data_IF_337954555017
#
_entry.id   IF_337954555017
#
_cell.length_a   1.000
_cell.length_b   1.000
_cell.length_c   1.000
_cell.angle_alpha   90.00
_cell.angle_beta   90.00
_cell.angle_gamma   90.00
#
_symmetry.space_group_name_H-M   'P 1'
#
loop_
_entity.id
_entity.type
_entity.pdbx_description
1 polymer ?
#
# COMPACT_ATOMS: atom_id res chain seq x y z
N UNK A 1 -6.24 16.38 -10.07
CA UNK A 1 -6.62 15.23 -9.45
C UNK A 1 -6.40 13.65 -9.36
N UNK A 2 -4.53 14.36 -9.19
CA UNK A 2 -3.76 13.13 -8.85
C UNK A 2 -2.93 12.97 -7.53
N UNK A 3 -3.38 14.24 -6.54
CA UNK A 3 -2.72 13.99 -5.41
C UNK A 3 -3.67 13.06 -4.08
N UNK A 4 -4.48 12.57 -4.54
CA UNK A 4 -5.31 11.49 -3.60
C UNK A 4 -4.62 10.27 -3.50
N UNK A 5 -4.00 9.91 -4.40
CA UNK A 5 -3.87 8.34 -4.38
C UNK A 5 -1.77 8.42 -3.28
N UNK A 6 -1.25 9.38 -4.06
CA UNK A 6 0.59 9.49 -3.43
C UNK A 6 -0.12 9.97 -1.48
N UNK A 7 -1.23 10.49 -1.52
CA UNK A 7 -1.60 11.25 -0.13
C UNK A 7 -1.87 10.02 0.66
N UNK A 8 -2.98 8.59 0.22
CA UNK A 8 -3.36 7.49 0.36
C UNK A 8 -2.13 7.09 0.96
N UNK A 9 -1.62 6.37 -0.07
CA UNK A 9 -0.19 5.43 0.35
C UNK A 9 0.85 5.71 0.93
N UNK A 10 0.89 7.39 1.06
CA UNK A 10 2.38 7.65 2.36
C UNK A 10 1.17 7.21 3.65
N UNK A 11 -0.30 7.56 3.46
CA UNK A 11 -0.84 7.52 4.53
C UNK A 11 -1.13 6.11 5.31
N UNK A 12 -0.96 4.56 4.26
CA UNK A 12 -0.64 3.47 4.97
C UNK A 12 0.70 3.06 5.29
N UNK A 13 1.68 3.90 4.38
CA UNK A 13 3.04 3.73 4.75
C UNK A 13 3.22 4.31 6.15
N UNK A 14 2.60 5.58 6.59
CA UNK A 14 3.33 5.84 8.33
C UNK A 14 2.18 4.78 9.28
N UNK A 15 0.94 4.55 8.65
CA UNK A 15 0.45 3.34 9.39
C UNK A 15 1.22 1.83 9.73
N UNK A 16 2.33 1.74 8.65
CA UNK A 16 3.02 0.76 8.97
C UNK A 16 3.98 0.82 9.71
N UNK A 17 4.58 1.94 9.72
CA UNK A 17 6.08 2.44 10.33
C UNK A 17 5.62 2.49 11.99
N UNK A 18 4.80 3.00 12.10
CA UNK A 18 3.74 3.19 13.30
C UNK A 18 3.81 2.06 14.08
N UNK A 19 2.91 0.62 13.27
CA UNK A 19 2.83 -0.71 13.86
C UNK A 19 4.34 -1.23 14.24
N UNK A 20 5.08 -1.43 13.15
CA UNK A 20 6.51 -1.65 12.90
C UNK A 20 7.40 -1.26 14.90
N UNK A 21 6.97 -0.14 14.73
CA UNK A 21 7.69 0.55 15.94
C UNK A 21 7.34 -0.25 16.97
N UNK A 22 6.25 0.17 17.32
CA UNK A 22 4.94 -0.43 18.11
C UNK A 22 5.46 -2.09 18.33
N UNK A 23 6.21 -2.78 17.76
CA UNK A 23 6.32 -4.52 17.37
C UNK A 23 7.54 -4.45 17.98
N UNK A 24 8.26 -3.44 17.76
CA UNK A 24 9.75 -3.44 17.71
C UNK A 24 10.01 -2.93 19.16
N UNK A 25 9.10 -2.45 20.20
CA UNK A 25 9.05 -1.51 21.44
C UNK A 25 8.70 -2.83 22.61
N UNK A 26 7.79 -3.75 21.85
CA UNK A 26 7.30 -4.56 22.80
C UNK A 26 8.44 -5.89 22.74
N UNK A 27 9.06 -6.23 21.67
CA UNK A 27 10.52 -7.27 21.82
C UNK A 27 11.36 -6.81 22.42
N UNK A 28 11.97 -5.29 22.68
CA UNK A 28 13.22 -4.53 23.18
C UNK A 28 12.78 -3.55 23.95
N UNK A 29 12.10 -3.67 25.38
CA UNK A 29 11.68 -2.39 25.99
C UNK A 29 12.81 -1.45 26.52
N UNK A 30 14.33 -2.49 26.49
CA UNK A 30 15.54 -1.39 26.90
C UNK A 30 15.85 -0.12 25.93
N UNK A 31 15.53 -0.53 24.68
CA UNK A 31 15.89 0.32 23.82
C UNK A 31 14.63 1.11 23.28
N UNK A 32 13.97 2.05 24.40
CA UNK A 32 12.84 3.34 24.40
C UNK A 32 13.90 4.22 23.24
N UNK A 33 13.27 4.39 22.46
CA UNK A 33 14.34 5.06 21.33
C UNK A 33 13.41 6.75 21.99
N UNK A 34 14.48 7.65 22.50
CA UNK A 34 13.81 8.57 22.62
C UNK A 34 13.74 10.14 21.97
N UNK A 35 14.00 9.32 20.74
CA UNK A 35 14.45 10.49 19.35
C UNK A 35 13.91 10.10 18.18
N UNK A 36 13.21 8.72 18.61
CA UNK A 36 11.72 8.95 17.14
C UNK A 36 10.56 9.23 17.18
N UNK A 37 10.47 9.65 18.61
CA UNK A 37 9.02 10.72 18.25
C UNK A 37 8.87 11.61 17.63
N UNK A 38 9.73 12.83 17.52
CA UNK A 38 9.90 13.62 16.87
C UNK A 38 9.94 13.82 15.50
N UNK A 39 10.79 13.16 15.17
CA UNK A 39 10.79 13.15 13.35
C UNK A 39 9.00 12.28 13.34
N UNK A 40 8.79 11.53 13.91
CA UNK A 40 7.56 11.05 13.29
C UNK A 40 5.92 11.85 13.71
N UNK A 41 6.29 12.62 14.76
CA UNK A 41 4.86 13.89 14.95
C UNK A 41 5.75 15.15 13.93
N UNK A 42 6.60 15.40 13.57
CA UNK A 42 6.62 16.13 12.33
C UNK A 42 6.08 15.74 11.02
N UNK A 43 6.05 14.24 10.96
CA UNK A 43 5.61 13.77 9.60
C UNK A 43 4.05 13.40 9.64
N UNK A 44 3.67 13.28 10.53
CA UNK A 44 2.76 13.53 11.26
C UNK A 44 1.72 15.10 10.96
N UNK A 45 2.01 16.07 11.29
CA UNK A 45 1.85 17.41 11.09
C UNK A 45 1.83 17.57 9.62
N UNK A 46 3.21 16.72 8.86
CA UNK A 46 3.13 16.96 7.51
C UNK A 46 1.85 16.12 6.45
N UNK A 47 1.48 15.06 7.18
CA UNK A 47 0.19 14.50 6.31
C UNK A 47 -0.85 15.34 6.58
N UNK A 48 -1.07 16.07 7.30
CA UNK A 48 -1.87 17.36 7.61
C UNK A 48 -2.03 18.44 6.13
N UNK A 49 -0.90 18.77 5.88
CA UNK A 49 -0.75 19.68 4.70
C UNK A 49 -0.16 18.92 3.57
N UNK A 50 -0.25 17.72 3.33
CA UNK A 50 0.58 16.97 2.10
C UNK A 50 -0.69 15.71 2.13
N UNK A 51 -1.37 15.02 2.66
CA UNK A 51 -2.33 13.79 2.61
C UNK A 51 -3.44 14.30 2.89
N UNK A 52 -4.40 14.72 3.91
CA UNK A 52 -5.41 15.00 4.36
C UNK A 52 -6.00 16.21 3.72
N UNK A 53 -5.35 17.10 3.10
CA UNK A 53 -5.78 18.18 1.90
C UNK A 53 -5.75 17.59 1.12
N UNK A 54 -4.97 16.39 0.39
CA UNK A 54 -5.03 15.61 -1.08
C UNK A 54 -6.05 14.51 -1.00
N UNK A 55 -7.03 14.15 0.19
CA UNK A 55 -8.03 13.67 0.08
C UNK A 55 -9.50 14.55 -0.31
N UNK A 56 -10.14 13.73 -1.02
CA UNK A 56 -11.33 14.73 -1.41
C UNK A 56 -12.39 14.40 -0.22
N UNK A 57 -12.86 13.68 0.47
CA UNK A 57 -13.95 13.58 1.40
C UNK A 57 -13.78 14.45 2.67
N UNK A 58 -12.26 14.50 2.65
CA UNK A 58 -12.31 15.02 3.84
C UNK A 58 -12.03 16.48 4.15
N UNK A 59 -11.13 17.26 2.61
CA UNK A 59 -11.35 18.65 2.38
C UNK A 59 -12.42 18.92 1.79
N UNK A 60 -13.63 17.90 1.25
CA UNK A 60 -14.69 18.39 0.97
C UNK A 60 -16.09 18.49 2.42
N UNK A 61 -15.49 17.89 3.27
CA UNK A 61 -16.40 17.87 4.76
C UNK A 61 -15.59 18.93 5.78
N UNK A 62 -16.92 19.88 6.13
CA UNK A 62 -16.39 20.95 6.82
C UNK A 62 -15.92 20.53 8.23
N UNK A 63 -16.70 18.99 8.27
CA UNK A 63 -16.17 18.34 10.10
C UNK A 63 -15.06 17.99 10.11
N UNK A 64 -14.39 17.06 8.61
CA UNK A 64 -13.10 16.70 8.55
C UNK A 64 -11.87 17.85 8.56
N UNK A 65 -12.15 18.95 8.11
CA UNK A 65 -11.30 20.22 8.41
C UNK A 65 -11.11 20.69 9.77
N UNK A 66 -12.37 20.29 10.54
CA UNK A 66 -12.23 20.06 11.99
C UNK A 66 -11.38 19.47 13.04
N UNK A 67 -11.00 18.26 12.44
CA UNK A 67 -10.58 17.17 13.25
C UNK A 67 -9.12 17.42 13.70
N UNK A 68 -8.95 17.15 14.56
CA UNK A 68 -6.85 17.22 15.27
C UNK A 68 -6.31 16.42 14.31
N UNK A 69 -4.61 16.48 14.16
CA UNK A 69 -4.08 15.41 13.58
C UNK A 69 -4.22 14.34 14.11
N UNK A 70 -4.32 14.20 15.95
CA UNK A 70 -4.42 13.06 16.63
C UNK A 70 -6.11 12.31 16.13
N UNK A 71 -6.83 12.99 15.84
CA UNK A 71 -7.76 12.71 15.66
C UNK A 71 -8.30 11.92 14.21
N UNK A 72 -7.57 12.57 13.39
CA UNK A 72 -7.07 12.18 11.86
C UNK A 72 -6.24 11.03 12.11
N UNK A 73 -5.18 10.55 12.61
CA UNK A 73 -4.19 9.45 12.77
C UNK A 73 -5.15 8.85 13.30
N UNK A 74 -5.74 8.78 14.28
CA UNK A 74 -6.93 7.46 14.64
C UNK A 74 -7.57 6.80 13.48
N UNK A 75 -8.34 7.54 12.99
CA UNK A 75 -9.08 7.28 11.75
C UNK A 75 -8.06 6.41 10.56
N UNK A 76 -7.03 6.82 10.49
CA UNK A 76 -5.90 6.49 9.39
C UNK A 76 -5.41 5.25 9.66
N UNK A 77 -5.35 4.41 11.01
CA UNK A 77 -5.15 3.92 11.92
C UNK A 77 -5.98 2.54 11.79
N UNK A 78 -7.17 3.19 11.89
CA UNK A 78 -8.76 2.05 11.95
C UNK A 78 -8.43 2.00 10.26
N UNK A 79 -8.81 2.98 9.47
CA UNK A 79 -8.88 2.39 8.10
C UNK A 79 -8.07 1.62 7.77
N UNK A 80 -6.21 1.65 7.84
CA UNK A 80 -5.49 0.75 7.85
C UNK A 80 -5.90 -0.51 7.91
N UNK A 81 -6.19 -0.58 9.36
CA UNK A 81 -6.89 -2.09 9.92
C UNK A 81 -8.02 -2.39 8.92
N UNK A 82 -8.54 -1.45 8.59
CA UNK A 82 -9.62 -2.13 7.58
C UNK A 82 -9.59 -2.43 6.19
N UNK A 83 -8.16 -2.01 5.77
CA UNK A 83 -7.67 -2.11 4.49
C UNK A 83 -6.38 -3.42 4.37
N UNK A 84 -6.10 -3.84 6.03
CA UNK A 84 -5.30 -5.02 6.55
C UNK A 84 -6.78 -5.97 6.90
N UNK A 85 -7.70 -6.31 6.55
CA UNK A 85 -8.89 -7.04 6.17
C UNK A 85 -9.21 -7.41 7.85
N UNK A 86 -8.58 -6.55 8.54
CA UNK A 86 -8.56 -7.03 10.33
C UNK A 86 -10.14 -6.26 10.87
N UNK A 87 -11.32 -6.93 10.10
CA UNK A 87 -12.55 -6.81 10.58
C UNK A 87 -12.83 -6.21 12.15
N UNK A 88 -12.70 -6.83 13.13
CA UNK A 88 -12.11 -6.94 14.51
C UNK A 88 -12.16 -4.84 15.12
N UNK A 89 -13.34 -4.83 15.73
CA UNK A 89 -13.11 -3.35 16.27
C UNK A 89 -11.36 -3.32 17.37
N UNK A 90 -10.96 -2.41 17.34
CA UNK A 90 -9.21 -1.65 17.76
C UNK A 90 -9.27 -1.73 19.09
N UNK A 91 -9.03 -2.42 20.49
CA UNK A 91 -9.20 -1.80 21.75
C UNK A 91 -8.55 -0.42 22.04
N UNK A 92 -8.87 0.30 22.71
CA UNK A 92 -8.34 1.70 22.84
C UNK A 92 -6.98 2.10 23.37
N UNK A 93 -6.71 0.57 24.35
CA UNK A 93 -5.11 0.27 24.43
C UNK A 93 -4.29 0.14 23.72
N UNK A 94 -4.67 -0.19 22.45
CA UNK A 94 -4.02 -0.64 21.57
C UNK A 94 -3.54 1.15 20.38
N UNK A 95 -4.89 1.60 20.21
CA UNK A 95 -4.97 2.81 19.42
C UNK A 95 -4.04 3.79 20.09
N UNK A 96 -4.37 3.88 21.52
CA UNK A 96 -3.45 4.91 22.70
C UNK A 96 -1.66 4.56 22.59
N UNK A 97 -1.71 3.48 22.31
CA UNK A 97 -0.27 2.98 22.23
C UNK A 97 0.34 3.03 20.83
N UNK A 98 -0.12 2.93 19.75
CA UNK A 98 0.30 3.48 18.91
C UNK A 98 0.22 4.88 18.11
N UNK A 99 -0.76 6.10 19.09
CA UNK A 99 -0.77 7.07 19.19
C UNK A 99 0.76 7.89 19.88
N UNK A 100 1.13 6.98 20.78
CA UNK A 100 2.34 7.62 21.66
C UNK A 100 3.27 7.38 20.59
N UNK A 101 3.28 5.53 20.01
CA UNK A 101 4.55 5.95 19.19
C UNK A 101 4.48 7.13 18.01
N UNK A 102 3.92 7.36 17.25
CA UNK A 102 3.29 8.67 16.84
C UNK A 102 3.94 10.08 17.74
N UNK A 103 3.86 10.10 18.63
CA UNK A 103 4.51 10.95 19.47
C UNK A 103 3.40 11.93 20.50
N UNK A 104 2.22 11.42 20.34
CA UNK A 104 1.11 11.86 21.27
C UNK A 104 0.99 11.33 22.40
N UNK A 105 0.99 12.30 23.47
CA UNK A 105 0.76 11.96 24.57
C UNK A 105 -0.73 10.75 25.43
N UNK A 106 -0.40 10.54 26.28
CA UNK A 106 -1.37 9.23 26.56
C UNK A 106 -2.72 10.08 26.82
N UNK A 107 -2.51 10.85 27.60
CA UNK A 107 -3.92 11.99 28.09
C UNK A 107 -4.32 12.45 27.33
N UNK A 108 -3.66 13.15 25.84
CA UNK A 108 -4.22 13.55 24.93
C UNK A 108 -4.77 12.51 23.93
N UNK A 109 -4.15 11.39 23.89
CA UNK A 109 -4.98 9.88 23.18
C UNK A 109 -5.89 9.46 23.67
N UNK A 110 -6.48 9.39 25.04
CA UNK A 110 -7.76 9.29 25.64
C UNK A 110 -8.74 10.13 25.42
N UNK A 111 -8.13 11.63 25.71
CA UNK A 111 -9.20 12.26 25.27
C UNK A 111 -9.61 12.22 23.62
N UNK A 112 -9.43 11.84 22.76
CA UNK A 112 -9.47 11.72 21.28
C UNK A 112 -10.23 10.58 21.33
N UNK A 113 -10.60 9.51 22.06
CA UNK A 113 -11.00 8.62 21.89
C UNK A 113 -12.03 8.53 23.29
N UNK A 114 -12.06 9.68 23.94
CA UNK A 114 -13.23 9.92 25.07
C UNK A 114 -14.80 9.68 24.29
N UNK A 115 -15.56 9.91 25.60
CA UNK A 115 -17.17 9.68 25.02
C UNK A 115 -17.50 10.79 24.43
N UNK A 116 -16.67 11.98 24.54
CA UNK A 116 -17.39 13.36 24.04
C UNK A 116 -16.15 13.64 22.77
N UNK A 117 -15.70 13.00 22.61
CA UNK A 117 -14.94 13.56 21.49
C UNK A 117 -15.29 13.91 20.00
N UNK A 118 -15.05 14.64 18.80
CA UNK A 118 -15.32 14.80 17.75
C UNK A 118 -15.82 13.53 16.90
N UNK A 119 -14.28 12.69 17.01
CA UNK A 119 -14.98 11.41 16.24
C UNK A 119 -16.38 10.60 16.83
N UNK A 120 -16.38 10.53 18.35
CA UNK A 120 -17.52 9.62 18.36
C UNK A 120 -19.17 10.76 18.24
N UNK A 121 -18.97 11.94 18.19
CA UNK A 121 -20.15 12.64 18.09
C UNK A 121 -20.68 12.91 16.83
N UNK A 122 -19.73 13.02 16.43
CA UNK A 122 -19.95 13.04 14.69
C UNK A 122 -20.08 12.23 13.82
N UNK A 123 -20.17 10.88 14.61
CA UNK A 123 -20.17 9.42 14.08
C UNK A 123 -19.52 9.21 13.32
N UNK A 124 -18.20 8.99 13.34
CA UNK A 124 -16.97 8.68 12.57
C UNK A 124 -16.21 7.38 13.65
N UNK A 125 -16.41 7.17 14.52
CA UNK A 125 -16.32 6.03 15.11
C UNK A 125 -17.35 5.50 15.82
N UNK A 126 -17.49 4.01 15.66
CA UNK A 126 -18.49 2.84 16.54
C UNK A 126 -17.69 2.69 18.03
N UNK A 127 -17.88 3.03 18.93
CA UNK A 127 -17.83 2.35 19.99
C UNK A 127 -18.51 1.31 21.05
N UNK A 128 -17.58 0.17 21.19
CA UNK A 128 -18.47 -1.07 21.63
C UNK A 128 -17.54 -1.23 22.96
N UNK A 129 -18.37 -1.17 24.30
CA UNK A 129 -18.42 -1.35 25.27
C UNK A 129 -18.25 -2.48 25.63
N UNK A 130 -17.15 -3.57 26.13
CA UNK A 130 -18.04 -4.75 26.97
C UNK A 130 -17.60 -4.47 28.32
N UNK A 131 -19.39 -4.63 28.56
CA UNK A 131 -19.80 -4.38 30.33
C UNK A 131 -20.04 -3.16 30.71
N UNK A 132 -20.73 -3.01 31.86
CA UNK A 132 -21.36 -1.81 32.41
C UNK A 132 -20.78 -0.57 32.88
N UNK A 133 -19.22 -0.91 33.23
CA UNK A 133 -18.15 0.00 34.07
C UNK A 133 -16.80 -0.39 33.08
N UNK A 134 -17.28 -0.22 32.04
CA UNK A 134 -15.95 -0.46 31.16
C UNK A 134 -14.15 0.39 31.28
N UNK A 135 -13.47 0.14 31.37
CA UNK A 135 -12.11 1.17 31.66
C UNK A 135 -12.32 1.81 29.85
N UNK A 136 -12.34 3.02 30.17
CA UNK A 136 -11.55 3.41 28.97
C UNK A 136 -10.78 3.13 28.04
N UNK A 137 -9.99 2.19 28.80
CA UNK A 137 -8.71 1.39 27.80
C UNK A 137 -9.93 0.17 27.05
N UNK A 138 -10.82 -0.61 28.05
CA UNK A 138 -11.22 -1.67 27.13
C UNK A 138 -12.40 -1.17 26.30
N UNK A 139 -12.79 -0.65 25.70
CA UNK A 139 -13.58 0.15 24.74
C UNK A 139 -12.89 0.03 23.73
N UNK A 140 -13.62 -0.92 22.53
CA UNK A 140 -13.05 -0.72 21.03
C UNK A 140 -13.73 -0.12 20.43
N UNK A 141 -12.91 0.04 19.48
CA UNK A 141 -13.34 1.29 18.16
C UNK A 141 -13.72 0.42 16.45
N UNK A 142 -14.27 1.02 15.78
CA UNK A 142 -14.70 1.20 14.80
C UNK A 142 -14.57 1.53 13.92
N UNK A 143 -13.84 2.02 12.79
CA UNK A 143 -14.44 2.98 12.14
C UNK A 143 -15.71 2.92 11.34
N UNK A 144 -16.47 3.91 11.30
CA UNK A 144 -17.77 4.05 10.49
C UNK A 144 -17.54 4.55 9.00
N UNK A 145 -18.78 3.46 8.94
CA UNK A 145 -18.66 2.82 7.13
C UNK A 145 -18.89 4.82 6.52
N UNK A 146 -19.28 5.40 6.98
CA UNK A 146 -19.03 6.82 6.37
C UNK A 146 -18.06 7.43 6.68
N UNK A 147 -16.96 7.22 7.45
CA UNK A 147 -16.12 7.49 7.63
C UNK A 147 -14.89 7.13 6.63
N UNK A 148 -15.59 5.79 6.24
CA UNK A 148 -14.58 5.05 5.63
C UNK A 148 -14.56 5.85 3.97
N UNK A 149 -15.01 6.60 3.39
CA UNK A 149 -15.56 7.60 2.50
C UNK A 149 -14.93 8.51 2.38
N UNK A 150 -14.64 8.56 3.76
CA UNK A 150 -13.58 9.84 3.86
C UNK A 150 -11.85 10.04 2.65
N UNK A 151 -11.82 8.45 2.92
CA UNK A 151 -10.39 8.50 2.19
C UNK A 151 -10.68 8.28 1.04
N UNK A 152 -12.21 7.55 0.60
CA UNK A 152 -12.40 7.54 -0.61
C UNK A 152 -13.35 7.97 -1.63
N UNK A 153 -13.37 8.81 -2.92
CA UNK A 153 -14.90 9.45 -3.65
C UNK A 153 -15.55 8.56 -3.91
N UNK A 154 -17.17 8.88 -4.01
CA UNK A 154 -18.22 8.10 -4.43
C UNK A 154 -18.05 8.66 -5.87
N UNK A 155 -17.34 8.95 -6.49
CA UNK A 155 -16.85 9.01 -8.29
C UNK A 155 -16.07 7.18 -8.73
N UNK A 156 -15.85 6.47 -7.31
CA UNK A 156 -14.88 5.26 -7.79
C UNK A 156 -16.21 4.19 -7.14
N UNK A 157 -17.28 4.90 -6.23
CA UNK A 157 -18.16 3.23 -6.34
C UNK A 157 -19.09 3.23 -7.57
N UNK A 158 -19.62 1.94 -8.25
CA UNK A 158 -20.28 1.07 -7.63
C UNK A 158 -19.54 -0.30 -6.76
N UNK A 159 -19.55 -0.61 -5.83
CA UNK A 159 -19.00 -2.50 -5.50
C UNK A 159 -19.52 -3.16 -6.51
N UNK A 160 -18.51 -3.91 -7.30
CA UNK A 160 -18.71 -5.57 -7.54
C UNK A 160 -18.10 -6.08 -6.01
N UNK A 161 -19.81 -6.17 -5.62
CA UNK A 161 -19.44 -7.30 -4.38
C UNK A 161 -18.63 -6.52 -2.98
N UNK A 162 -19.42 -6.28 -2.02
CA UNK A 162 -19.27 -6.78 -1.20
C UNK A 162 -18.69 -8.46 -1.03
N UNK A 163 -17.65 -8.59 -1.53
CA UNK A 163 -17.42 -9.93 -1.41
C UNK A 163 -17.20 -10.18 0.21
N UNK A 164 -18.03 -10.86 0.71
CA UNK A 164 -18.47 -11.29 2.03
C UNK A 164 -17.48 -10.93 3.42
N UNK A 165 -18.38 -10.69 4.05
CA UNK A 165 -17.20 -10.95 4.98
C UNK A 165 -16.56 -11.70 5.96
N UNK A 166 -15.97 -12.94 4.48
CA UNK A 166 -15.43 -13.85 5.20
C UNK A 166 -14.28 -13.34 5.37
N UNK A 167 -13.24 -13.99 6.46
CA UNK A 167 -11.99 -12.93 7.02
C UNK A 167 -10.98 -14.04 6.00
N UNK A 168 -9.73 -12.88 5.11
CA UNK A 168 -9.05 -13.26 4.51
C UNK A 168 -8.47 -14.28 4.65
N UNK A 169 -7.97 -15.12 3.84
CA UNK A 169 -7.61 -16.72 3.88
C UNK A 169 -5.93 -16.60 3.83
N UNK A 170 -5.68 -17.10 4.61
CA UNK A 170 -3.78 -16.73 4.98
C UNK A 170 -2.93 -17.81 3.62
N UNK A 171 -2.07 -17.27 3.71
CA UNK A 171 -1.28 -17.83 2.12
C UNK A 171 -0.14 -19.15 3.60
N UNK A 172 -0.93 -20.49 2.35
CA UNK A 172 -0.48 -21.68 2.50
C UNK A 172 1.78 -21.35 2.56
N UNK A 173 1.96 -20.87 1.64
CA UNK A 173 3.61 -20.31 1.39
C UNK A 173 4.06 -19.44 0.94
N UNK A 174 5.02 -18.92 1.16
CA UNK A 174 5.74 -17.82 0.38
C UNK A 174 5.71 -17.63 -1.41
N UNK A 175 5.48 -18.93 -1.79
CA UNK A 175 5.36 -19.19 -3.35
C UNK A 175 4.17 -18.61 -3.59
N UNK A 176 3.08 -19.07 -2.73
CA UNK A 176 1.39 -18.73 -3.41
C UNK A 176 1.49 -16.85 -2.93
N UNK A 177 2.10 -16.68 -2.01
CA UNK A 177 2.16 -14.86 -2.61
C UNK A 177 2.88 -14.13 -3.44
N UNK A 178 3.76 -15.05 -3.91
CA UNK A 178 4.49 -14.18 -5.32
C UNK A 178 3.44 -14.89 -6.36
N UNK A 179 2.98 -15.72 -6.42
CA UNK A 179 1.51 -15.83 -7.89
C UNK A 179 0.33 -15.16 -7.53
N UNK A 180 0.12 -14.61 -6.04
CA UNK A 180 -0.83 -13.63 -5.84
C UNK A 180 -0.42 -12.56 -6.34
N UNK A 181 1.10 -11.82 -6.39
CA UNK A 181 1.80 -10.78 -6.84
C UNK A 181 1.60 -10.88 -8.15
N UNK A 182 2.42 -11.97 -8.83
CA UNK A 182 2.28 -12.20 -10.04
C UNK A 182 0.84 -11.61 -10.82
N UNK A 183 -0.53 -12.16 -10.35
CA UNK A 183 -1.66 -11.52 -10.37
C UNK A 183 -1.89 -10.03 -10.58
N UNK A 184 -1.26 -9.92 -9.38
CA UNK A 184 -1.81 -8.54 -9.75
C UNK A 184 -0.94 -7.59 -10.11
N UNK A 185 0.32 -7.93 -10.48
CA UNK A 185 1.42 -7.14 -11.94
C UNK A 185 0.49 -7.71 -13.13
N UNK A 186 -0.15 -8.78 -13.89
CA UNK A 186 -0.87 -9.00 -14.96
C UNK A 186 -2.10 -7.88 -15.14
N UNK A 187 -2.82 -7.89 -13.42
CA UNK A 187 -4.07 -6.69 -13.46
C UNK A 187 -3.32 -5.24 -14.17
N UNK A 188 -1.87 -5.08 -13.76
CA UNK A 188 -1.25 -3.44 -13.66
C UNK A 188 -1.01 -3.45 -14.95
N UNK A 189 -1.06 -4.39 -15.69
CA UNK A 189 -0.16 -4.35 -17.03
C UNK A 189 -1.62 -4.26 -18.05
N UNK A 190 -2.58 -4.98 -17.74
CA UNK A 190 -3.84 -4.27 -18.90
C UNK A 190 -4.49 -2.97 -18.20
N UNK A 191 -4.26 -2.72 -17.12
CA UNK A 191 -4.39 -1.66 -16.73
C UNK A 191 -3.50 -0.85 -17.64
N UNK A 192 -2.64 -0.52 -17.86
CA UNK A 192 -1.04 0.06 -18.41
C UNK A 192 -1.50 0.04 -19.91
N UNK A 193 -2.10 -1.16 -20.03
CA UNK A 193 -2.36 -1.03 -21.86
C UNK A 193 -3.26 -0.12 -21.97
N UNK A 194 -4.34 -0.22 -21.10
CA UNK A 194 -5.82 0.44 -21.66
C UNK A 194 -5.19 2.31 -20.98
N UNK A 195 -4.07 2.72 -20.14
CA UNK A 195 -3.86 3.25 -20.26
C UNK A 195 -3.08 4.58 -21.54
N UNK A 196 -2.93 4.26 -22.76
CA UNK A 196 -2.26 4.35 -23.86
C UNK A 196 -3.86 4.25 -24.65
N UNK A 197 -4.83 3.15 -25.10
CA UNK A 197 -5.77 2.72 -26.14
C UNK A 197 -6.78 4.43 -26.05
N UNK A 198 -6.81 5.04 -25.20
CA UNK A 198 -7.68 6.00 -25.60
C UNK A 198 -7.37 7.48 -25.59
N UNK A 199 -7.55 7.71 -26.82
CA UNK A 199 -7.05 8.87 -28.25
C UNK A 199 -8.08 9.73 -27.51
N UNK A 200 -8.75 10.22 -26.71
CA UNK A 200 -9.96 10.52 -26.37
C UNK A 200 -9.22 12.12 -25.83
N UNK A 201 -8.49 13.35 -26.56
CA UNK A 201 -7.89 14.50 -25.95
C UNK A 201 -9.28 15.79 -25.62
N UNK A 202 -10.37 14.80 -24.69
CA UNK A 202 -11.54 15.81 -24.07
C UNK A 202 -12.05 14.84 -22.80
N UNK A 203 -12.10 15.22 -21.98
CA UNK A 203 -13.13 14.78 -20.72
C UNK A 203 -13.16 12.79 -20.53
N UNK A 204 -13.20 12.58 -19.50
CA UNK A 204 -13.08 11.73 -18.51
C UNK A 204 -12.26 10.35 -18.75
N UNK A 205 -12.11 9.58 -17.89
CA UNK A 205 -11.46 8.57 -17.78
C UNK A 205 -12.34 7.11 -18.49
N UNK A 206 -11.76 6.57 -19.71
CA UNK A 206 -12.22 5.35 -19.97
C UNK A 206 -12.97 4.38 -18.79
N UNK A 207 -14.40 4.07 -18.85
CA UNK A 207 -15.44 3.01 -18.23
C UNK A 207 -13.91 1.95 -17.89
N UNK A 208 -13.27 1.24 -19.25
CA UNK A 208 -12.34 0.18 -18.81
C UNK A 208 -11.28 0.59 -18.21
N UNK A 209 -10.93 1.77 -17.84
CA UNK A 209 -9.29 1.69 -17.49
C UNK A 209 -9.77 2.06 -15.96
N UNK A 210 -11.34 2.83 -15.31
CA UNK A 210 -11.75 2.71 -14.07
C UNK A 210 -12.13 1.67 -13.98
N UNK A 211 -12.65 -0.05 -14.26
CA UNK A 211 -12.60 -0.84 -14.06
C UNK A 211 -10.84 -1.48 -13.84
N UNK A 212 -10.32 -1.26 -14.38
CA UNK A 212 -9.05 -1.99 -14.35
C UNK A 212 -8.19 -1.59 -13.02
N UNK A 213 -8.27 -0.40 -12.84
CA UNK A 213 -7.32 0.65 -11.81
C UNK A 213 -8.42 -0.05 -10.41
N UNK A 214 -9.76 -0.01 -10.38
CA UNK A 214 -10.82 -0.69 -9.12
C UNK A 214 -9.78 -2.40 -9.15
N UNK A 215 -9.95 -3.10 -9.96
CA UNK A 215 -9.40 -4.52 -10.08
C UNK A 215 -7.98 -4.54 -9.37
N UNK A 216 -6.80 -3.81 -9.81
CA UNK A 216 -6.14 -3.95 -9.71
C UNK A 216 -5.43 -3.47 -8.12
N UNK A 217 -6.29 -2.35 -7.95
CA UNK A 217 -6.44 -2.23 -6.05
C UNK A 217 -6.79 -3.05 -5.32
N UNK A 218 -7.71 -3.82 -5.65
CA UNK A 218 -8.88 -4.97 -4.93
C UNK A 218 -7.51 -6.20 -4.84
N UNK A 219 -7.16 -6.68 -5.89
CA UNK A 219 -5.94 -7.16 -5.96
C UNK A 219 -4.99 -6.96 -4.93
N UNK A 220 -4.41 -5.61 -4.78
CA UNK A 220 -3.31 -5.62 -4.07
C UNK A 220 -4.02 -5.64 -1.86
N UNK A 221 -4.99 -5.14 -2.54
CA UNK A 221 -5.57 -5.02 -0.66
C UNK A 221 -5.90 -6.12 -0.28
N UNK A 222 -6.27 -7.48 -0.96
CA UNK A 222 -6.17 -8.99 -0.83
C UNK A 222 -5.48 -9.04 -0.68
N UNK A 223 -4.24 -8.77 -1.18
CA UNK A 223 -2.71 -9.43 -0.87
C UNK A 223 -2.79 -9.14 0.47
N UNK A 224 -2.05 -7.81 0.79
CA UNK A 224 -2.42 -7.17 1.74
C UNK A 224 -3.10 -8.02 3.32
N UNK A 225 -4.36 -8.25 2.80
CA UNK A 225 -5.25 -8.81 3.57
C UNK A 225 -4.67 -10.21 4.01
N UNK A 226 -4.54 -11.13 3.21
CA UNK A 226 -3.93 -11.91 3.29
C UNK A 226 -2.45 -12.23 4.47
N UNK A 227 -1.50 -11.78 3.75
CA UNK A 227 -0.61 -11.58 4.30
C UNK A 227 -0.55 -11.35 5.66
N UNK A 228 -1.31 -10.17 6.18
CA UNK A 228 -1.42 -9.98 7.48
C UNK A 228 -2.72 -10.69 8.19
N UNK A 229 -3.56 -11.77 7.28
CA UNK A 229 -3.87 -13.32 8.44
C UNK A 229 -2.75 -13.83 8.20
N UNK A 230 -1.61 -14.20 7.55
CA UNK A 230 -0.55 -15.52 7.64
C UNK A 230 0.38 -15.18 8.71
N UNK A 231 0.42 -16.08 9.99
CA UNK A 231 1.24 -16.50 10.67
C UNK A 231 2.64 -15.90 10.18
N UNK A 232 3.76 -15.22 10.33
CA UNK A 232 5.05 -15.09 9.42
C UNK A 232 4.92 -14.61 8.34
N UNK A 233 3.49 -13.31 8.09
CA UNK A 233 3.65 -13.05 6.81
C UNK A 233 4.19 -12.15 6.68
N UNK A 234 4.71 -11.38 7.49
CA UNK A 234 5.57 -10.47 7.50
C UNK A 234 7.16 -10.83 7.23
N UNK A 235 7.37 -11.63 7.26
CA UNK A 235 8.69 -12.23 7.44
C UNK A 235 8.50 -13.08 6.14
N UNK A 236 7.86 -13.28 5.11
CA UNK A 236 8.09 -13.81 3.76
C UNK A 236 9.12 -12.45 3.50
N UNK A 237 10.48 -13.29 2.49
CA UNK A 237 11.50 -12.17 1.83
C UNK A 237 10.97 -11.24 0.87
N UNK A 238 9.57 -11.28 -0.17
CA UNK A 238 9.16 -10.18 -0.75
C UNK A 238 8.66 -8.93 0.32
N UNK A 239 8.14 -9.27 1.34
CA UNK A 239 7.69 -8.40 2.72
C UNK A 239 8.60 -8.07 3.04
N UNK A 240 9.60 -8.56 3.71
CA UNK A 240 11.23 -8.41 4.45
C UNK A 240 11.94 -7.17 3.53
N UNK A 241 12.28 -7.85 2.23
CA UNK A 241 12.62 -6.66 1.01
C UNK A 241 12.05 -5.54 0.96
N UNK A 242 10.89 -5.48 0.80
CA UNK A 242 10.03 -4.27 1.17
C UNK A 242 9.86 -3.43 2.39
N UNK A 243 10.03 -3.70 3.72
CA UNK A 243 10.40 -3.35 5.03
C UNK A 243 12.39 -3.02 5.05
N UNK A 244 13.11 -3.88 4.67
CA UNK A 244 14.26 -3.55 4.65
C UNK A 244 14.66 -2.29 3.16
N UNK A 245 13.87 -2.51 2.41
CA UNK A 245 14.38 -1.16 1.09
C UNK A 245 13.76 0.07 1.14
N UNK A 246 12.51 -0.08 2.28
CA UNK A 246 11.21 0.67 2.43
C UNK A 246 10.63 1.04 1.23
N UNK A 247 10.55 0.56 0.23
CA UNK A 247 9.78 -0.03 -0.81
C UNK A 247 8.28 0.59 -0.90
N UNK A 248 7.98 1.93 -1.58
CA UNK A 248 6.34 2.02 -2.14
C UNK A 248 6.10 0.74 -2.72
N UNK A 249 4.42 1.30 -2.67
CA UNK A 249 3.73 0.20 -3.77
C UNK A 249 4.00 0.05 -4.83
N UNK A 250 4.59 1.16 -5.42
CA UNK A 250 5.11 1.87 -7.43
C UNK A 250 6.30 0.58 -7.41
N UNK A 251 6.98 0.96 -6.42
CA UNK A 251 8.59 0.56 -6.43
C UNK A 251 8.98 -1.12 -6.22
N UNK A 252 7.71 -1.42 -5.29
CA UNK A 252 7.28 -2.73 -5.28
C UNK A 252 7.34 -3.56 -6.37
N UNK A 253 6.20 -2.98 -7.12
CA UNK A 253 5.10 -3.36 -8.06
C UNK A 253 6.43 -3.55 -9.59
N UNK A 254 7.85 -2.22 -9.59
CA UNK A 254 8.77 -2.73 -10.31
C UNK A 254 9.35 -3.52 -10.23
N UNK A 255 9.57 -4.05 -8.81
CA UNK A 255 10.50 -5.35 -8.45
C UNK A 255 10.14 -6.44 -8.97
N UNK A 256 8.50 -6.55 -8.80
CA UNK A 256 7.85 -7.70 -9.39
C UNK A 256 7.58 -7.79 -10.45
N UNK A 257 7.54 -6.60 -11.42
CA UNK A 257 7.03 -6.76 -12.75
C UNK A 257 8.31 -7.28 -13.34
N UNK A 258 9.81 -6.65 -12.83
CA UNK A 258 10.76 -7.12 -13.47
C UNK A 258 11.20 -8.72 -13.32
N UNK A 259 10.79 -9.09 -11.86
CA UNK A 259 11.28 -9.88 -11.62
C UNK A 259 10.11 -11.18 -12.46
N UNK A 260 9.22 -11.20 -12.50
CA UNK A 260 8.39 -12.00 -13.24
C UNK A 260 8.36 -11.79 -14.69
N UNK A 261 8.77 -10.73 -15.54
CA UNK A 261 9.32 -10.47 -16.78
C UNK A 261 11.01 -11.37 -16.84
N UNK A 262 11.88 -11.89 -15.78
CA UNK A 262 12.96 -12.49 -15.83
C UNK A 262 12.27 -14.13 -15.91
N UNK A 263 11.65 -14.48 -14.67
CA UNK A 263 11.48 -15.58 -13.95
C UNK A 263 10.40 -16.49 -15.07
N UNK A 264 9.56 -15.76 -15.69
CA UNK A 264 7.96 -16.25 -16.58
C UNK A 264 8.07 -15.88 -18.41
N UNK A 265 8.86 -14.76 -18.74
CA UNK A 265 8.65 -14.30 -19.70
C UNK A 265 10.10 -14.21 -20.31
N UNK A 266 10.96 -14.25 -19.55
CA UNK A 266 12.52 -14.98 -20.32
C UNK A 266 13.15 -13.66 -20.89
N UNK A 267 12.83 -12.40 -20.06
CA UNK A 267 12.93 -10.91 -20.32
C UNK A 267 13.71 -10.55 -19.79
N UNK A 268 15.22 -10.64 -19.60
CA UNK A 268 15.70 -9.91 -18.13
C UNK A 268 15.79 -8.46 -18.25
N UNK A 269 15.53 -7.85 -19.37
CA UNK A 269 15.68 -6.40 -19.63
C UNK A 269 14.36 -6.19 -20.21
N UNK A 270 14.04 -4.88 -19.32
CA UNK A 270 12.36 -4.52 -19.94
C UNK A 270 12.88 -2.46 -20.55
N UNK A 271 12.05 -2.50 -20.91
CA UNK A 271 12.40 -0.61 -21.15
C UNK A 271 12.23 -0.01 -20.08
N UNK A 272 12.53 1.15 -19.53
CA UNK A 272 12.04 1.63 -18.51
C UNK A 272 10.95 2.61 -18.96
N UNK A 273 10.21 2.83 -20.33
CA UNK A 273 9.34 3.69 -20.44
C UNK A 273 7.92 2.30 -19.83
N UNK A 274 8.09 1.17 -20.07
CA UNK A 274 7.39 -0.13 -19.85
C UNK A 274 6.65 0.17 -18.27
N UNK A 275 8.83 -0.17 -17.46
CA UNK A 275 8.19 -0.06 -16.02
C UNK A 275 7.16 1.17 -15.67
N UNK A 276 7.66 2.30 -16.31
CA UNK A 276 6.78 3.77 -16.24
C UNK A 276 5.47 3.28 -16.19
N UNK A 277 5.08 2.45 -17.03
CA UNK A 277 3.91 2.51 -17.67
C UNK A 277 2.59 1.85 -16.20
N UNK A 278 3.74 0.42 -16.43
CA UNK A 278 3.13 -0.19 -15.11
C UNK A 278 2.68 -0.17 -14.14
N UNK A 279 3.65 1.10 -13.65
CA UNK A 279 3.25 1.74 -12.35
C UNK A 279 1.95 2.83 -12.17
N UNK A 280 2.18 3.36 -13.45
CA UNK A 280 1.26 4.78 -13.78
C UNK A 280 -0.02 4.40 -13.65
N UNK A 281 -1.15 5.40 -12.70
CA UNK A 281 -2.51 5.18 -12.69
C UNK A 281 -2.69 6.65 -13.73
N UNK A 282 -2.41 7.03 -14.49
CA UNK A 282 -2.83 8.45 -15.73
C UNK A 282 -1.30 8.50 -16.23
N UNK A 283 -1.67 9.23 -17.31
CA UNK A 283 -0.88 9.80 -18.02
C UNK A 283 0.00 10.41 -17.41
N UNK A 284 -1.01 11.57 -16.88
CA UNK A 284 -0.11 12.86 -15.83
C UNK A 284 0.74 12.15 -14.94
N UNK A 285 0.60 11.01 -14.18
CA UNK A 285 1.34 10.46 -13.62
C UNK A 285 2.84 10.09 -14.13
N UNK A 286 2.78 9.19 -14.99
CA UNK A 286 3.74 9.31 -16.12
C UNK A 286 5.03 10.09 -15.83
N UNK A 287 4.58 11.29 -16.35
CA UNK A 287 5.58 12.69 -16.07
C UNK A 287 5.98 12.60 -14.23
N UNK A 288 4.88 12.38 -13.35
CA UNK A 288 5.57 12.49 -12.32
C UNK A 288 6.28 10.90 -11.41
N UNK A 289 6.35 10.02 -11.88
CA UNK A 289 6.88 8.81 -11.93
C UNK A 289 8.20 8.78 -12.58
N UNK A 290 8.49 9.40 -13.64
CA UNK A 290 9.60 9.19 -14.44
C UNK A 290 10.90 9.30 -13.16
N UNK A 291 10.56 10.13 -12.31
CA UNK A 291 12.18 10.15 -11.19
C UNK A 291 12.47 8.57 -10.56
N UNK A 292 11.37 7.77 -10.29
CA UNK A 292 11.22 6.42 -9.58
C UNK A 292 12.53 5.20 -10.47
N UNK A 293 12.06 5.22 -11.58
CA UNK A 293 12.80 4.77 -13.04
C UNK A 293 14.42 5.42 -13.42
N UNK A 294 14.26 6.58 -13.03
CA UNK A 294 15.27 7.85 -13.42
C UNK A 294 17.07 7.36 -12.90
N UNK A 295 17.75 7.51 -13.34
CA UNK A 295 19.46 7.09 -12.59
C UNK A 295 19.15 8.05 -11.27
N UNK A 296 18.77 8.90 -10.82
CA UNK A 296 18.66 9.22 -9.33
C UNK A 296 17.72 8.94 -8.93
N UNK A 297 16.92 7.63 -9.43
CA UNK A 297 15.74 6.54 -8.78
C UNK A 297 16.25 6.14 -7.38
N UNK A 298 14.93 5.98 -6.55
CA UNK A 298 15.62 5.25 -5.08
C UNK A 298 16.42 3.93 -5.54
N UNK A 299 15.63 3.13 -6.38
CA UNK A 299 15.63 1.99 -6.92
C UNK A 299 16.69 1.47 -7.43
N UNK A 300 17.59 2.61 -8.27
CA UNK A 300 18.81 2.78 -9.08
C UNK A 300 20.12 2.90 -8.06
N UNK A 301 19.60 3.75 -7.60
CA UNK A 301 21.05 4.44 -6.19
C UNK A 301 20.86 3.48 -4.87
N UNK A 302 20.19 2.19 -4.75
CA UNK A 302 20.21 1.18 -4.12
C UNK A 302 20.63 0.11 -4.65
N UNK A 303 20.99 0.12 -5.88
CA UNK A 303 21.28 -0.78 -6.90
C UNK A 303 20.31 -2.36 -6.65
N UNK A 304 19.18 -2.02 -6.58
CA UNK A 304 18.07 -3.05 -6.94
C UNK A 304 17.90 -2.82 -8.48
N UNK A 305 17.39 -1.60 -9.16
CA UNK A 305 17.74 -1.94 -10.66
C UNK A 305 18.32 -1.50 -11.39
N UNK A 306 19.39 -2.28 -12.03
CA UNK A 306 20.56 -1.46 -12.83
C UNK A 306 19.99 -1.66 -13.74
N UNK A 307 20.42 -0.34 -14.58
CA UNK A 307 20.64 0.05 -16.24
C UNK A 307 21.49 -0.29 -16.67
N UNK A 308 20.77 -0.86 -18.22
CA UNK A 308 21.91 -1.24 -19.29
C UNK A 308 22.52 -0.09 -19.75
N UNK A 309 23.79 0.23 -19.00
CA UNK A 309 24.98 1.34 -19.79
C UNK A 309 25.17 1.03 -21.27
N UNK A 310 24.93 1.23 -22.02
CA UNK A 310 25.10 0.93 -23.29
C UNK A 310 25.63 2.32 -23.64
N UNK A 311 27.04 2.60 -23.42
CA UNK A 311 27.82 3.72 -23.35
C UNK A 311 26.80 5.09 -24.99
N UNK A 312 26.33 5.85 -24.30
CA UNK A 312 26.03 6.78 -25.04
C UNK A 312 25.44 8.04 -24.00
N UNK A 313 26.49 9.14 -24.55
CA UNK A 313 25.72 10.59 -24.36
C UNK A 313 24.65 11.41 -24.64
N UNK A 314 23.67 10.38 -25.47
CA UNK A 314 22.55 10.43 -26.25
C UNK A 314 21.19 9.51 -26.01
N UNK A 315 21.78 8.93 -25.02
CA UNK A 315 20.24 7.83 -24.84
C UNK A 315 19.26 8.78 -23.98
N UNK A 316 18.29 8.96 -24.76
CA UNK A 316 16.68 9.37 -23.76
C UNK A 316 16.38 8.25 -22.57
N UNK A 317 16.72 8.92 -21.67
CA UNK A 317 16.35 8.34 -20.28
C UNK A 317 15.37 7.29 -20.10
N UNK A 318 14.34 7.23 -21.31
CA UNK A 318 13.04 6.64 -21.50
C UNK A 318 13.01 5.22 -21.79
N UNK A 319 14.68 5.27 -22.93
CA UNK A 319 15.11 4.02 -23.68
C UNK A 319 15.84 3.54 -23.27
N UNK A 320 15.86 3.96 -21.75
CA UNK A 320 17.46 2.38 -21.17
C UNK A 320 16.49 1.48 -20.62
N UNK A 321 17.12 0.28 -21.27
CA UNK A 321 16.36 -0.78 -20.30
C UNK A 321 17.00 -1.30 -19.19
N UNK A 322 16.17 -2.10 -18.54
CA UNK A 322 16.16 -2.14 -16.75
C UNK A 322 16.37 -3.47 -16.62
N UNK A 323 17.27 -4.10 -15.59
CA UNK A 323 16.83 -5.28 -15.13
C UNK A 323 17.01 -5.30 -13.17
N UNK A 324 16.37 -6.20 -13.14
CA UNK A 324 16.45 -6.14 -11.55
C UNK A 324 17.62 -6.91 -10.96
N UNK A 325 18.88 -6.57 -9.62
CA UNK A 325 19.56 -6.71 -9.44
C UNK A 325 20.06 -8.59 -9.36
N UNK A 326 20.59 -9.21 -9.77
CA UNK A 326 20.56 -10.78 -9.33
C UNK A 326 20.01 -10.90 -7.59
N UNK A 327 21.34 -9.89 -7.04
CA UNK A 327 21.37 -10.02 -5.41
C UNK A 327 19.77 -10.02 -5.01
N UNK A 328 18.98 -9.22 -5.64
CA UNK A 328 17.52 -8.51 -5.24
C UNK A 328 16.51 -9.77 -5.74
N UNK A 329 16.80 -10.35 -7.12
CA UNK A 329 16.20 -11.40 -7.61
C UNK A 329 16.47 -13.12 -5.78
N UNK A 330 17.67 -13.49 -6.29
CA UNK A 330 18.03 -13.79 -5.27
C UNK A 330 17.42 -13.91 -3.39
N UNK A 331 17.63 -12.59 -3.34
CA UNK A 331 17.21 -12.33 -2.11
C UNK A 331 15.71 -12.61 -1.77
N UNK A 332 14.60 -11.94 -2.50
CA UNK A 332 13.16 -11.82 -2.90
C UNK A 332 12.51 -13.98 -3.36
N UNK A 333 13.64 -14.09 -4.09
CA UNK A 333 13.25 -15.77 -4.26
C UNK A 333 13.31 -16.66 -3.14
N UNK A 334 14.47 -16.59 -2.66
CA UNK A 334 15.14 -17.49 -1.41
C UNK A 334 14.42 -18.32 -0.32
N UNK A 335 13.22 -17.67 -0.29
CA UNK A 335 12.25 -17.77 0.49
C UNK A 335 10.96 -19.41 -0.24
N UNK A 336 10.98 -19.18 -1.20
CA UNK A 336 10.37 -19.82 -2.53
C UNK A 336 11.03 -21.63 -2.77
N UNK A 337 9.91 -22.20 -2.60
CA UNK A 337 10.83 -24.04 -2.66
C UNK A 337 10.60 -24.10 -4.09
N UNK A 338 10.30 -23.41 -5.16
CA UNK A 338 10.52 -23.42 -6.46
C UNK A 338 10.61 -21.91 -7.16
N UNK A 339 11.34 -21.32 -7.48
CA UNK A 339 11.55 -20.11 -8.15
C UNK A 339 9.73 -20.04 -9.14
N UNK A 340 9.25 -18.95 -9.16
CA UNK A 340 7.49 -19.55 -9.75
C UNK A 340 7.95 -19.52 -11.75
N UNK A 341 7.88 -20.73 -12.11
CA UNK A 341 7.95 -21.59 -13.03
C UNK A 341 6.85 -21.50 -13.84
N UNK A 342 6.23 -21.29 -14.63
CA UNK A 342 5.14 -22.09 -15.02
C UNK A 342 4.82 -23.22 -14.92
N UNK A 343 3.27 -23.81 -14.12
CA UNK A 343 3.36 -25.01 -13.75
C UNK A 343 3.51 -26.09 -14.98
N UNK A 344 4.04 -27.37 -15.04
CA UNK A 344 4.05 -28.26 -16.05
C UNK A 344 3.04 -28.55 -17.08
N UNK A 345 1.98 -27.75 -16.59
CA UNK A 345 0.39 -28.14 -17.22
C UNK A 345 0.87 -26.14 -18.00
N UNK A 346 0.88 -25.37 -17.44
CA UNK A 346 0.70 -23.94 -18.00
C UNK A 346 1.81 -24.02 -18.98
N UNK A 347 2.82 -24.59 -18.99
CA UNK A 347 3.99 -25.09 -20.15
C UNK A 347 3.58 -25.74 -21.16
N UNK A 348 3.23 -26.89 -20.54
CA UNK A 348 2.58 -27.72 -21.47
C UNK A 348 1.52 -27.00 -22.21
N UNK A 349 0.54 -26.11 -21.74
CA UNK A 349 -0.85 -25.49 -22.51
C UNK A 349 -0.49 -24.40 -23.63
N UNK A 350 0.96 -24.04 -22.74
CA UNK A 350 1.64 -23.12 -24.03
C UNK A 350 2.34 -23.20 -24.88
N UNK A 351 3.43 -24.66 -24.79
CA UNK A 351 3.82 -25.29 -25.78
C UNK A 351 3.05 -25.92 -26.75
N UNK A 352 1.62 -25.90 -26.19
CA UNK A 352 0.56 -26.80 -27.47
C UNK A 352 -0.15 -25.89 -27.96
N UNK A 353 -0.10 -24.58 -28.30
CA UNK A 353 -0.27 -23.49 -28.84
C UNK A 353 -1.88 -23.63 -29.49
N UNK A 354 -2.63 -22.88 -28.89
CA UNK A 354 -3.99 -22.90 -29.56
C UNK A 354 -4.22 -22.22 -31.11
N UNK A 355 -4.61 -23.16 -31.44
CA UNK A 355 -5.10 -22.98 -32.93
C UNK A 355 -5.95 -21.64 -33.35
#
# INVERSE_FOLDING_TARGET
>A
MTSTHAALEGLLELCDQIRDLQERSLREPETRATGVAEPLRARVAELRQQVFRGLPGLSASPRGQALSDAELLVLALLFHRRVLGLADPAPAGELVALLSQAGFGRTDSLKVLGPRALLRRDGWLHAHAEGRVADPLDVRFQLAPEATELFWTVEDEAPAAAEDGTPPVPYGSEEECLWDLHAWRVLCLQRAEALLDGDNAGSAMPPRLRGLRREARAGLLRIRGRLAATIGGSEYRIERFRRQHHLSTDELLLVVHLLFCELVEGAPYVAALECLRVIAESRSDLFRKRRVVGPKGRLRQTGILVGREENSEYTKALATELCLADWAADEITAGATRPPRLDDRELDDLLRGDE
#
